data_IF_385422253160
#
_entry.id   IF_385422253160
#
_cell.length_a   1.000
_cell.length_b   1.000
_cell.length_c   1.000
_cell.angle_alpha   90.00
_cell.angle_beta   90.00
_cell.angle_gamma   90.00
#
_symmetry.space_group_name_H-M   'P 1'
#
loop_
_entity.id
_entity.type
_entity.pdbx_description
1 polymer ?
#
# COMPACT_ATOMS: atom_id res chain seq x y z
N UNK A 1 13.39 -4.79 -15.72
CA UNK A 1 11.83 -4.72 -15.14
C UNK A 1 11.11 -4.19 -16.75
N UNK A 2 10.84 -5.35 -17.62
CA UNK A 2 10.24 -5.66 -18.76
C UNK A 2 9.37 -4.29 -18.93
N UNK A 3 8.79 -3.50 -20.29
CA UNK A 3 8.29 -2.74 -20.80
C UNK A 3 6.70 -3.25 -20.51
N UNK A 4 6.10 -4.54 -20.80
CA UNK A 4 5.12 -5.18 -20.40
C UNK A 4 4.61 -5.32 -19.24
N UNK A 5 5.12 -5.28 -18.18
CA UNK A 5 5.32 -5.55 -17.11
C UNK A 5 5.24 -3.77 -16.31
N UNK A 6 5.64 -2.81 -16.89
CA UNK A 6 5.60 -2.02 -16.67
C UNK A 6 4.12 -1.37 -16.87
N UNK A 7 3.86 -1.61 -18.13
CA UNK A 7 2.22 -1.05 -18.42
C UNK A 7 1.05 -2.19 -17.89
N UNK A 8 1.51 -3.37 -16.95
CA UNK A 8 0.73 -3.80 -16.16
C UNK A 8 0.86 -3.28 -14.99
N UNK A 9 1.89 -2.70 -14.19
CA UNK A 9 1.91 -1.88 -12.82
C UNK A 9 0.82 -0.51 -13.40
N UNK A 10 1.04 -0.02 -14.45
CA UNK A 10 -0.11 1.01 -14.51
C UNK A 10 -1.36 0.76 -14.48
N UNK A 11 -1.66 -0.23 -15.37
CA UNK A 11 -3.11 -0.91 -15.18
C UNK A 11 -3.83 -1.46 -13.77
N UNK A 12 -2.88 -1.24 -12.78
CA UNK A 12 -3.30 -1.87 -11.54
C UNK A 12 -3.84 -0.44 -10.89
N UNK A 13 -2.49 0.16 -10.80
CA UNK A 13 -2.29 1.43 -10.54
C UNK A 13 -3.97 2.63 -11.25
N UNK A 14 -4.27 2.35 -11.85
CA UNK A 14 -5.46 3.58 -12.58
C UNK A 14 -6.63 2.13 -11.92
N UNK A 15 -6.41 1.17 -11.69
CA UNK A 15 -7.67 0.67 -11.08
C UNK A 15 -7.61 0.58 -9.75
N UNK A 16 -7.13 1.00 -8.82
CA UNK A 16 -6.82 1.56 -7.53
C UNK A 16 -7.35 3.07 -7.26
N UNK A 17 -7.05 3.89 -8.53
CA UNK A 17 -7.92 5.16 -8.75
C UNK A 17 -8.92 5.24 -8.81
N UNK A 18 -9.88 4.34 -9.67
CA UNK A 18 -10.78 4.31 -9.99
C UNK A 18 -11.98 3.64 -8.50
N UNK A 19 -11.28 2.44 -8.07
CA UNK A 19 -11.26 2.08 -6.84
C UNK A 19 -11.64 2.81 -5.55
N UNK A 20 -11.50 3.74 -5.77
CA UNK A 20 -11.15 4.82 -4.26
C UNK A 20 -11.85 4.48 -3.09
N UNK A 21 -13.12 4.55 -3.89
CA UNK A 21 -14.83 4.71 -2.79
C UNK A 21 -15.08 3.12 -2.82
N UNK A 22 -14.38 2.58 -2.80
CA UNK A 22 -14.95 1.08 -3.05
C UNK A 22 -13.39 -0.31 -2.51
N UNK A 23 -13.56 0.10 -1.30
CA UNK A 23 -12.57 -0.36 -0.21
C UNK A 23 -11.60 -2.28 -0.95
N UNK A 24 -12.66 -2.39 -1.22
CA UNK A 24 -12.52 -4.23 -1.62
C UNK A 24 -11.98 -4.66 -2.95
N UNK A 25 -12.26 -3.37 -3.87
CA UNK A 25 -11.85 -3.41 -5.26
C UNK A 25 -10.58 -2.78 -5.02
N UNK A 26 -10.17 -1.74 -4.32
CA UNK A 26 -9.00 -0.93 -4.16
C UNK A 26 -7.75 -1.82 -3.70
N UNK A 27 -8.32 -2.78 -2.47
CA UNK A 27 -7.15 -3.38 -2.08
C UNK A 27 -6.79 -5.03 -2.71
N UNK A 28 -7.96 -5.30 -3.77
CA UNK A 28 -7.30 -6.11 -5.00
C UNK A 28 -6.33 -5.60 -5.99
N UNK A 29 -6.82 -4.19 -6.35
CA UNK A 29 -5.73 -3.87 -7.11
C UNK A 29 -4.62 -3.18 -6.68
N UNK A 30 -4.27 -2.99 -5.12
CA UNK A 30 -3.15 -2.83 -4.32
C UNK A 30 -2.33 -4.20 -4.75
N UNK A 31 -3.06 -5.34 -4.04
CA UNK A 31 -2.18 -6.43 -4.16
C UNK A 31 -1.77 -7.14 -5.68
N UNK A 32 -2.45 -6.78 -6.76
CA UNK A 32 -1.88 -7.03 -8.04
C UNK A 32 -1.04 -6.25 -8.48
N UNK A 33 -0.55 -4.95 -8.15
CA UNK A 33 0.05 -3.81 -8.38
C UNK A 33 1.90 -4.29 -7.75
N UNK A 34 1.35 -4.71 -6.54
CA UNK A 34 2.52 -5.67 -5.82
C UNK A 34 3.40 -7.42 -6.02
N UNK A 35 2.28 -7.83 -6.43
CA UNK A 35 2.59 -9.66 -7.26
C UNK A 35 3.33 -9.03 -8.64
N UNK A 36 2.53 -8.04 -9.18
CA UNK A 36 3.38 -7.82 -10.33
C UNK A 36 4.65 -7.23 -10.34
N UNK A 37 5.48 -6.44 -9.23
CA UNK A 37 6.52 -5.97 -8.78
C UNK A 37 7.15 -7.00 -8.60
N UNK A 38 6.94 -7.97 -7.05
CA UNK A 38 7.48 -8.90 -7.27
C UNK A 38 7.57 -10.20 -8.20
N UNK A 39 6.88 -10.31 -8.87
CA UNK A 39 6.99 -11.36 -10.24
C UNK A 39 8.29 -10.89 -11.32
N UNK A 40 8.04 -9.79 -11.14
CA UNK A 40 9.29 -8.35 -12.57
C UNK A 40 10.30 -8.73 -11.79
N UNK A 41 10.38 -8.45 -10.49
CA UNK A 41 12.10 -8.21 -9.70
C UNK A 41 12.68 -9.40 -8.70
N UNK A 42 12.11 -10.38 -9.23
CA UNK A 42 12.80 -11.59 -8.35
C UNK A 42 12.83 -11.67 -6.98
N UNK A 43 12.27 -10.35 -6.32
CA UNK A 43 12.27 -9.74 -4.96
C UNK A 43 11.01 -10.74 -4.08
N UNK A 44 11.52 -12.10 -4.01
CA UNK A 44 10.32 -12.53 -2.58
C UNK A 44 10.41 -12.04 -1.58
N UNK A 45 10.98 -11.14 -0.87
CA UNK A 45 10.89 -10.79 0.69
C UNK A 45 9.61 -9.93 0.62
N UNK A 46 9.39 -9.24 -0.82
CA UNK A 46 8.00 -8.26 -0.88
C UNK A 46 7.23 -9.14 -0.84
N UNK A 47 6.90 -10.18 -1.24
CA UNK A 47 6.03 -11.48 -1.56
C UNK A 47 5.14 -11.51 0.14
N UNK A 48 6.03 -11.98 0.75
CA UNK A 48 5.51 -12.61 2.03
C UNK A 48 4.98 -11.09 3.54
N UNK A 49 5.65 -9.98 3.22
CA UNK A 49 5.13 -8.86 4.08
C UNK A 49 3.80 -8.69 3.24
N UNK A 50 3.83 -8.38 1.95
CA UNK A 50 2.60 -7.95 1.18
C UNK A 50 1.23 -8.86 1.73
N UNK A 51 1.47 -10.23 2.04
CA UNK A 51 0.45 -11.36 2.44
C UNK A 51 0.06 -11.16 3.97
N UNK A 52 0.77 -10.32 4.68
CA UNK A 52 0.79 -10.17 6.36
C UNK A 52 -0.33 -8.87 6.19
N UNK A 53 0.10 -7.68 5.60
CA UNK A 53 -0.44 -6.26 5.59
C UNK A 53 -1.85 -6.83 5.14
N UNK A 54 -2.22 -7.42 3.90
CA UNK A 54 -3.37 -7.63 3.50
C UNK A 54 -4.20 -8.33 4.24
N UNK A 55 -3.53 -9.46 4.83
CA UNK A 55 -4.79 -9.76 6.17
C UNK A 55 -5.60 -8.51 6.89
N UNK A 56 -4.96 -7.31 7.53
CA UNK A 56 -4.80 -7.21 8.69
C UNK A 56 -5.78 -5.46 7.94
N UNK A 57 -5.50 -5.12 6.53
CA UNK A 57 -6.57 -4.47 5.72
C UNK A 57 -7.44 -5.08 5.38
N UNK A 58 -7.83 -5.65 5.56
CA UNK A 58 -9.48 -6.55 5.24
C UNK A 58 -10.08 -6.73 6.40
N UNK A 59 -9.61 -6.44 7.48
CA UNK A 59 -10.39 -6.76 8.99
C UNK A 59 -10.48 -5.69 9.26
N UNK A 60 -9.59 -4.43 8.78
CA UNK A 60 -10.36 -2.85 9.23
C UNK A 60 -10.83 -2.25 8.58
N UNK A 61 -10.71 -3.13 6.96
CA UNK A 61 -11.89 -2.07 6.03
C UNK A 61 -13.84 -2.23 6.34
N UNK A 62 -13.78 -3.01 7.27
CA UNK A 62 -15.44 -3.31 7.77
C UNK A 62 -16.07 -1.78 8.84
N UNK A 63 -14.55 -0.86 9.01
CA UNK A 63 -15.27 -0.35 10.08
C UNK A 63 -14.84 1.35 9.62
N UNK A 64 -15.30 1.71 8.55
CA UNK A 64 -16.01 3.54 8.06
C UNK A 64 -14.98 4.14 7.39
N UNK A 65 -15.28 5.14 6.78
CA UNK A 65 -15.00 6.68 6.35
C UNK A 65 -13.40 6.88 6.20
N UNK A 66 -12.37 6.82 7.66
CA UNK A 66 -10.81 7.08 7.59
C UNK A 66 -10.39 6.39 6.06
N UNK A 67 -11.07 5.63 5.59
CA UNK A 67 -10.85 4.27 4.86
C UNK A 67 -10.28 5.24 3.37
N UNK A 68 -11.20 6.30 2.48
CA UNK A 68 -11.01 7.24 1.30
C UNK A 68 -9.62 8.29 1.70
N UNK A 69 -9.15 8.41 2.76
CA UNK A 69 -8.00 9.51 2.87
C UNK A 69 -6.67 8.53 2.94
N UNK A 70 -6.71 7.72 3.55
CA UNK A 70 -6.05 6.11 3.69
C UNK A 70 -5.50 6.03 2.12
N UNK A 71 -6.61 5.72 1.29
CA UNK A 71 -6.43 5.12 -0.27
C UNK A 71 -6.26 6.08 -1.05
N UNK A 72 -6.63 7.42 -0.50
CA UNK A 72 -5.80 8.38 -1.83
C UNK A 72 -4.43 8.63 -1.19
N UNK A 73 -3.51 8.53 -0.10
CA UNK A 73 -2.51 8.84 0.37
C UNK A 73 -1.83 7.47 -0.43
N UNK A 74 -1.90 6.17 -0.38
CA UNK A 74 -1.86 4.80 -1.29
C UNK A 74 -1.49 5.48 -2.60
N UNK A 75 -2.25 6.25 -2.93
CA UNK A 75 -2.49 6.23 -4.60
C UNK A 75 -1.22 7.07 -5.00
N UNK A 76 -1.28 8.07 -4.41
CA UNK A 76 -0.14 8.85 -4.61
C UNK A 76 1.07 8.26 -3.94
N UNK A 77 1.69 7.10 -3.09
CA UNK A 77 2.72 6.82 -3.15
C UNK A 77 3.03 5.56 -3.97
N UNK A 78 1.98 5.14 -4.41
CA UNK A 78 1.56 3.98 -5.58
C UNK A 78 2.44 4.66 -7.15
N UNK A 79 2.11 5.59 -7.14
CA UNK A 79 2.16 6.76 -8.08
C UNK A 79 3.53 7.26 -8.23
N UNK A 80 4.37 7.62 -7.44
CA UNK A 80 5.49 7.94 -7.44
C UNK A 80 6.33 6.52 -7.19
N UNK A 81 6.14 5.34 -6.67
CA UNK A 81 6.79 4.18 -7.00
C UNK A 81 6.33 4.03 -8.43
N UNK A 82 5.60 3.65 -9.19
CA UNK A 82 5.76 3.70 -10.57
C UNK A 82 6.34 4.67 -11.54
N UNK A 83 6.34 5.74 -11.17
CA UNK A 83 6.64 7.05 -12.28
C UNK A 83 8.53 6.60 -12.25
N UNK A 84 8.70 6.51 -10.65
CA UNK A 84 10.07 5.92 -10.31
C UNK A 84 10.66 4.86 -11.31
N UNK A 85 9.66 3.81 -11.08
CA UNK A 85 10.25 2.48 -12.37
C UNK A 85 10.20 2.85 -13.72
N UNK A 86 8.92 3.37 -14.05
CA UNK A 86 8.53 3.81 -15.43
C UNK A 86 10.51 4.48 -15.87
N UNK A 87 10.75 5.96 -15.12
CA UNK A 87 11.73 6.23 -15.17
C UNK A 87 13.20 5.50 -15.31
N UNK A 88 13.34 4.07 -14.99
CA UNK A 88 14.24 3.35 -15.05
C UNK A 88 15.48 3.64 -13.52
N UNK A 89 14.89 4.52 -12.26
CA UNK A 89 15.77 4.69 -11.64
C UNK A 89 15.34 3.84 -10.27
N UNK A 90 16.36 2.69 -10.41
CA UNK A 90 16.42 1.63 -9.31
C UNK A 90 16.43 2.22 -7.72
N UNK A 91 17.13 3.59 -7.41
CA UNK A 91 17.18 3.65 -6.39
C UNK A 91 15.76 4.34 -5.85
N UNK A 92 15.80 5.49 -6.43
CA UNK A 92 14.86 6.14 -6.50
C UNK A 92 13.55 5.29 -6.08
N UNK A 93 13.40 3.92 -6.88
CA UNK A 93 12.03 3.48 -6.85
C UNK A 93 12.03 2.72 -5.59
N UNK A 94 13.67 2.20 -4.91
CA UNK A 94 13.61 1.80 -3.67
C UNK A 94 13.10 2.53 -2.88
N UNK A 95 13.89 3.90 -2.58
CA UNK A 95 13.27 4.84 -1.79
C UNK A 95 11.93 5.35 -1.52
N UNK A 96 11.17 5.40 -2.34
CA UNK A 96 9.76 5.52 -2.50
C UNK A 96 9.26 3.94 -2.03
N UNK A 97 9.46 3.02 -1.99
CA UNK A 97 8.79 1.89 -1.50
C UNK A 97 9.01 1.62 -0.65
N UNK A 98 10.64 1.79 0.37
CA UNK A 98 10.63 2.09 1.72
C UNK A 98 9.51 2.95 2.48
N UNK A 99 9.35 4.59 1.84
CA UNK A 99 8.38 5.30 2.28
C UNK A 99 6.69 5.13 2.36
N UNK A 100 6.47 4.02 1.00
CA UNK A 100 5.59 3.62 1.21
C UNK A 100 4.79 2.45 2.18
N UNK A 101 5.79 1.38 2.25
CA UNK A 101 5.96 0.61 3.72
C UNK A 101 5.66 0.85 4.77
N UNK A 102 6.48 2.13 5.26
CA UNK A 102 6.42 2.71 6.72
C UNK A 102 5.60 3.16 6.81
N UNK A 103 4.70 4.08 5.83
CA UNK A 103 3.28 4.76 6.13
C UNK A 103 2.10 4.02 5.99
N UNK A 104 2.48 2.80 5.56
CA UNK A 104 1.20 1.93 5.66
C UNK A 104 1.42 1.33 6.65
N UNK A 105 2.40 1.07 7.18
CA UNK A 105 2.25 0.16 8.72
C UNK A 105 1.70 0.88 9.51
N UNK A 106 2.04 2.52 9.45
CA UNK A 106 1.51 3.33 10.30
C UNK A 106 0.00 3.33 10.00
N UNK A 107 -0.52 3.39 8.98
CA UNK A 107 -1.79 3.38 8.52
C UNK A 107 -2.89 2.40 9.42
N UNK A 108 -2.10 0.91 9.61
CA UNK A 108 -2.17 -0.27 10.24
C UNK A 108 -2.73 -0.21 11.46
N UNK A 109 -1.59 0.69 12.34
CA UNK A 109 -1.16 0.62 13.97
C UNK A 109 -2.66 1.82 14.42
N UNK A 110 -3.46 2.02 13.56
CA UNK A 110 -3.98 3.29 14.12
C UNK A 110 -3.59 4.33 14.99
N UNK A 111 -4.80 5.38 15.29
CA UNK A 111 -4.25 5.68 16.28
C UNK A 111 -3.89 5.29 17.82
N UNK A 112 -2.61 5.45 17.97
CA UNK A 112 -2.00 4.83 19.54
C UNK A 112 -2.82 5.69 20.60
N UNK A 113 -4.16 4.64 21.07
CA UNK A 113 -4.73 5.30 22.28
C UNK A 113 -4.01 5.70 23.27
N UNK A 114 -3.78 6.77 23.95
CA UNK A 114 -3.03 7.62 24.93
C UNK A 114 -2.83 6.77 26.31
N UNK A 115 -2.12 6.21 26.79
CA UNK A 115 -1.88 5.10 28.10
C UNK A 115 -3.33 5.19 28.91
N UNK A 116 -4.37 4.68 28.72
CA UNK A 116 -5.19 4.29 30.37
C UNK A 116 -4.89 5.15 31.42
N UNK A 117 -5.28 6.64 31.81
CA UNK A 117 -4.86 7.08 33.00
C UNK A 117 -5.91 6.08 34.04
N UNK A 118 -5.70 5.08 34.35
CA UNK A 118 -6.14 4.59 35.61
C UNK A 118 -6.72 5.59 36.86
N UNK A 119 -7.55 5.44 37.59
CA UNK A 119 -7.73 6.50 38.17
C UNK A 119 -6.89 6.61 39.66
N UNK A 120 -6.62 7.67 40.16
CA UNK A 120 -5.48 7.82 41.23
C UNK A 120 -6.43 7.73 41.99
N UNK A 121 -6.03 6.23 42.55
CA UNK A 121 -6.68 5.51 43.92
C UNK A 121 -6.81 6.39 45.23
N UNK A 122 -7.89 6.91 45.62
CA UNK A 122 -8.55 7.92 46.94
C UNK A 122 -7.87 6.91 47.80
#
# INVERSE_FOLDING_TARGET
MPPAAIARLHGHLEKMRLSASDLSAFVEADLQFHLELAQSTDNTALLDLLQNIRSLLRVWSDRSVQDNEHARLAIVEHTAVYETIAAGDSEAAATAMVTHMRTAGARLAGPTEPPATGPLGS
#
